data_IF_088382408345
#
_entry.id   IF_088382408345
#
_cell.length_a   1.000
_cell.length_b   1.000
_cell.length_c   1.000
_cell.angle_alpha   90.00
_cell.angle_beta   90.00
_cell.angle_gamma   90.00
#
_symmetry.space_group_name_H-M   'P 1'
#
loop_
_entity.id
_entity.type
_entity.pdbx_description
1 polymer ?
#
# COMPACT_ATOMS: atom_id res chain seq x y z
N UNK A 1 -2.19 16.71 27.75
CA UNK A 1 -2.54 16.09 26.36
C UNK A 1 -3.04 15.14 26.43
N UNK A 2 -3.69 14.93 25.92
CA UNK A 2 -4.89 13.81 25.41
C UNK A 2 -3.93 12.08 24.80
N UNK A 3 -4.61 11.12 25.32
CA UNK A 3 -3.68 9.89 25.08
C UNK A 3 -4.78 9.53 24.14
N UNK A 4 -3.84 8.47 22.84
CA UNK A 4 -4.46 7.78 22.24
C UNK A 4 -3.69 6.24 22.10
N UNK A 5 -4.24 5.43 22.56
CA UNK A 5 -4.26 4.12 22.97
C UNK A 5 -3.60 3.49 21.41
N UNK A 6 -2.66 2.81 21.24
CA UNK A 6 -2.77 1.82 19.98
C UNK A 6 -2.73 0.73 20.37
N UNK A 7 -3.87 -0.29 19.81
CA UNK A 7 -3.82 -1.92 19.84
C UNK A 7 -3.20 -2.38 18.75
N UNK A 8 -2.11 -2.54 18.54
CA UNK A 8 -1.25 -3.02 17.00
C UNK A 8 -0.34 -3.56 17.15
N UNK A 9 -0.39 -5.06 16.18
CA UNK A 9 0.92 -6.00 16.61
C UNK A 9 2.32 -4.63 15.76
N UNK A 10 3.26 -4.53 16.31
CA UNK A 10 4.68 -3.95 15.50
C UNK A 10 5.41 -5.15 15.58
N UNK A 11 5.21 -6.29 15.57
CA UNK A 11 5.95 -7.35 14.86
C UNK A 11 5.69 -7.52 13.39
N UNK A 12 4.00 -6.87 13.16
CA UNK A 12 3.66 -7.51 11.90
C UNK A 12 4.13 -5.93 11.02
N UNK A 13 4.36 -6.60 9.87
CA UNK A 13 4.83 -5.29 8.38
C UNK A 13 3.27 -4.21 8.22
N UNK A 14 2.58 -4.97 8.04
CA UNK A 14 1.27 -4.03 7.72
C UNK A 14 0.70 -3.27 8.95
N UNK A 15 1.01 -3.86 10.10
CA UNK A 15 0.41 -3.02 11.46
C UNK A 15 1.47 -1.69 11.42
N UNK A 16 2.70 -1.73 11.21
CA UNK A 16 3.68 -0.75 11.38
C UNK A 16 3.80 0.04 10.41
N UNK A 17 3.13 0.11 9.05
CA UNK A 17 2.37 0.84 7.88
C UNK A 17 1.48 1.78 8.17
N UNK A 18 0.53 1.20 8.88
CA UNK A 18 -0.68 1.43 9.52
C UNK A 18 -0.32 2.66 10.42
N UNK A 19 0.45 2.13 11.45
CA UNK A 19 1.41 2.76 12.76
C UNK A 19 1.96 4.39 12.22
N UNK A 20 2.72 3.81 11.14
CA UNK A 20 2.98 5.45 10.15
C UNK A 20 2.36 6.11 9.69
N UNK A 21 1.00 5.71 8.78
CA UNK A 21 -0.27 6.77 8.49
C UNK A 21 -0.65 7.14 9.50
N UNK A 22 -1.39 6.70 11.15
CA UNK A 22 -1.54 7.08 11.79
C UNK A 22 -0.87 8.61 12.47
N UNK A 23 0.70 8.18 12.71
CA UNK A 23 2.05 8.81 12.88
C UNK A 23 2.01 10.30 12.06
N UNK A 24 2.12 10.24 10.76
CA UNK A 24 2.18 11.33 9.37
C UNK A 24 0.44 12.08 9.68
N UNK A 25 -0.14 11.38 10.44
CA UNK A 25 -1.74 12.07 9.95
C UNK A 25 -1.91 12.70 11.44
N UNK A 26 -1.55 12.70 12.26
CA UNK A 26 -1.56 12.93 13.82
C UNK A 26 -0.34 14.32 13.77
N UNK A 27 0.26 13.99 12.78
CA UNK A 27 1.08 15.22 12.32
C UNK A 27 0.32 16.61 11.69
N UNK A 28 0.03 16.25 10.31
CA UNK A 28 -0.80 16.52 9.40
C UNK A 28 -1.35 17.68 10.27
N UNK A 29 -2.64 16.73 10.90
CA UNK A 29 -3.70 17.57 11.65
C UNK A 29 -2.87 18.54 13.19
N UNK A 30 -1.86 18.47 13.14
CA UNK A 30 -1.19 18.96 14.65
C UNK A 30 -2.26 18.78 16.10
N UNK A 31 -2.54 17.35 15.94
CA UNK A 31 -3.21 17.35 16.77
C UNK A 31 -2.37 16.62 18.41
N UNK A 32 -3.01 17.41 19.50
CA UNK A 32 -1.97 17.52 20.42
C UNK A 32 -2.74 15.93 21.06
N UNK A 33 -1.99 15.28 21.24
CA UNK A 33 -1.96 13.54 21.31
C UNK A 33 -0.79 13.03 21.50
N UNK A 34 -0.51 12.19 22.42
CA UNK A 34 0.54 11.29 23.24
C UNK A 34 -0.02 10.10 22.37
N UNK A 35 0.79 9.24 21.87
CA UNK A 35 0.60 8.13 20.95
C UNK A 35 1.05 6.92 21.77
N UNK A 36 0.12 6.07 22.61
CA UNK A 36 0.89 4.91 23.02
C UNK A 36 0.73 3.61 22.51
N UNK A 37 1.67 2.63 22.02
CA UNK A 37 1.60 1.47 21.69
C UNK A 37 1.34 -0.18 22.72
N UNK A 38 0.31 -0.06 23.24
CA UNK A 38 0.55 -0.88 23.97
C UNK A 38 0.01 -2.52 23.59
N UNK A 39 0.13 -3.34 24.64
CA UNK A 39 -0.61 -5.21 24.43
C UNK A 39 -1.75 -5.06 24.39
N UNK A 40 -2.08 -5.24 23.60
CA UNK A 40 -4.05 -6.02 23.67
C UNK A 40 -4.44 -7.08 24.77
N UNK A 41 -2.83 -7.75 25.10
CA UNK A 41 -3.10 -9.08 26.20
C UNK A 41 -3.49 -8.46 27.80
N UNK A 42 -2.66 -7.45 27.84
CA UNK A 42 -2.39 -6.73 28.98
C UNK A 42 -3.73 -5.79 29.43
N UNK A 43 -4.92 -6.82 29.78
CA UNK A 43 -5.81 -5.87 29.80
C UNK A 43 -5.73 -4.80 31.37
N UNK A 44 -5.87 -6.04 32.33
CA UNK A 44 -5.20 -5.18 33.58
C UNK A 44 -4.96 -4.05 33.46
N UNK A 45 -3.44 -3.83 32.58
CA UNK A 45 -2.97 -2.45 32.80
C UNK A 45 -3.90 -1.85 32.04
N UNK A 46 -4.31 -1.96 30.85
CA UNK A 46 -5.08 -0.81 29.82
C UNK A 46 -6.50 -0.46 30.91
N UNK A 47 -6.92 -1.11 31.98
CA UNK A 47 -8.10 -0.80 32.48
C UNK A 47 -8.02 0.31 33.45
N UNK A 48 -6.53 -0.33 33.99
CA UNK A 48 -5.91 0.77 34.86
C UNK A 48 -5.56 2.29 34.00
N UNK A 49 -5.54 2.50 33.26
CA UNK A 49 -4.86 3.84 32.67
C UNK A 49 -6.35 4.38 31.84
N UNK A 50 -6.66 5.55 32.43
CA UNK A 50 -7.58 6.44 31.38
C UNK A 50 -6.84 7.16 29.87
N UNK A 51 -7.57 6.48 28.92
CA UNK A 51 -7.65 6.81 27.61
C UNK A 51 -8.53 7.46 26.95
N UNK A 52 -8.50 8.47 26.46
CA UNK A 52 -9.19 9.33 25.55
C UNK A 52 -10.12 8.81 24.40
N UNK A 53 -8.77 8.25 23.55
CA UNK A 53 -8.78 7.97 22.05
C UNK A 53 -8.79 6.30 21.90
N UNK A 54 -9.03 5.49 21.09
CA UNK A 54 -8.43 4.10 21.06
C UNK A 54 -8.26 3.95 19.57
N UNK A 55 -7.59 3.27 18.74
CA UNK A 55 -7.68 2.59 17.64
C UNK A 55 -7.00 1.33 18.00
N UNK A 56 -7.51 0.29 17.05
CA UNK A 56 -7.20 -1.23 17.35
C UNK A 56 -7.32 -1.23 16.20
N UNK A 57 -6.88 -2.57 15.98
CA UNK A 57 -6.90 -4.03 14.74
C UNK A 57 -7.96 -4.90 15.39
N UNK A 58 -8.81 -5.07 15.02
CA UNK A 58 -10.21 -5.93 15.41
C UNK A 58 -9.53 -7.38 14.58
N UNK A 59 -8.59 -7.80 13.78
CA UNK A 59 -8.10 -8.77 13.23
C UNK A 59 -7.43 -9.93 14.54
N UNK A 60 -6.88 -9.15 15.38
CA UNK A 60 -6.15 -9.83 16.27
C UNK A 60 -6.95 -10.40 17.05
N UNK A 61 -6.50 -11.74 17.57
CA UNK A 61 -7.35 -12.64 18.79
C UNK A 61 -7.77 -11.72 19.99
N UNK A 62 -8.68 -12.09 20.74
CA UNK A 62 -9.27 -11.71 22.55
C UNK A 62 -9.16 -9.46 22.40
N UNK A 63 -8.64 -8.97 21.15
CA UNK A 63 -8.52 -7.39 21.08
C UNK A 63 -10.25 -6.77 21.32
N UNK A 64 -11.36 -7.45 21.13
CA UNK A 64 -12.52 -7.59 21.35
C UNK A 64 -12.45 -7.03 22.56
N UNK A 65 -12.01 -8.04 23.86
CA UNK A 65 -12.13 -8.62 25.27
C UNK A 65 -11.54 -6.98 25.76
N UNK A 66 -10.04 -6.74 24.90
CA UNK A 66 -9.21 -6.11 25.74
C UNK A 66 -10.08 -4.12 25.72
N UNK A 67 -11.05 -4.20 25.08
CA UNK A 67 -11.59 -2.92 24.52
C UNK A 67 -12.88 -2.95 25.64
N UNK A 68 -13.44 -4.05 25.97
CA UNK A 68 -14.51 -3.82 27.09
C UNK A 68 -14.12 -3.49 28.00
N UNK A 69 -14.84 -2.52 28.84
CA UNK A 69 -14.76 -1.26 29.51
C UNK A 69 -13.78 -0.26 29.75
N UNK A 70 -13.40 0.25 28.88
CA UNK A 70 -12.34 1.20 28.20
C UNK A 70 -13.53 2.15 27.80
N UNK A 71 -13.54 3.60 28.24
CA UNK A 71 -14.13 4.62 28.36
C UNK A 71 -13.29 5.78 27.33
N UNK A 72 -13.51 5.78 26.43
CA UNK A 72 -12.66 5.99 25.27
C UNK A 72 -13.50 6.05 23.84
N UNK A 73 -13.00 7.16 22.68
CA UNK A 73 -13.63 7.61 21.72
C UNK A 73 -12.90 6.14 20.56
N UNK A 74 -13.52 5.72 20.16
CA UNK A 74 -12.72 4.14 19.89
C UNK A 74 -13.13 4.01 18.34
N UNK A 75 -12.06 3.42 17.11
CA UNK A 75 -12.05 3.12 16.24
C UNK A 75 -11.46 1.88 16.15
N UNK A 76 -11.97 1.17 15.40
CA UNK A 76 -11.47 -0.34 14.81
C UNK A 76 -11.00 -0.17 13.50
N UNK A 77 -10.00 -1.04 13.21
CA UNK A 77 -10.10 -1.28 11.90
C UNK A 77 -10.27 -2.33 11.40
N UNK A 78 -10.39 -3.18 10.34
CA UNK A 78 -10.57 -4.98 10.30
C UNK A 78 -10.51 -5.11 9.03
N UNK A 79 -9.59 -6.19 7.76
CA UNK A 79 -9.64 -6.39 6.99
C UNK A 79 -10.58 -7.47 6.39
N UNK A 80 -11.58 -7.96 6.72
CA UNK A 80 -12.68 -8.11 6.09
C UNK A 80 -13.98 -7.83 6.78
N UNK A 81 -15.01 -7.83 6.08
CA UNK A 81 -16.43 -7.30 6.35
C UNK A 81 -17.06 -8.23 7.56
N UNK A 82 -16.39 -9.32 7.88
CA UNK A 82 -17.03 -10.37 8.85
C UNK A 82 -16.72 -10.04 10.44
N UNK A 83 -18.05 -10.13 10.97
CA UNK A 83 -18.67 -9.72 12.81
C UNK A 83 -19.11 -8.81 12.73
N UNK A 84 -19.23 -8.52 13.86
CA UNK A 84 -19.95 -7.60 14.62
C UNK A 84 -19.36 -6.30 15.11
N UNK A 85 -19.61 -5.16 15.08
CA UNK A 85 -18.60 -3.96 15.16
C UNK A 85 -19.54 -3.48 16.45
N UNK A 86 -18.71 -3.20 17.89
CA UNK A 86 -19.38 -2.99 19.16
C UNK A 86 -19.93 -1.83 18.48
N UNK A 87 -21.15 -1.52 19.19
CA UNK A 87 -22.05 -0.51 19.32
C UNK A 87 -21.12 0.86 20.17
N UNK A 88 -21.32 2.08 19.32
CA UNK A 88 -20.84 3.28 19.54
C UNK A 88 -19.23 3.64 19.16
N UNK A 89 -18.58 2.47 18.13
CA UNK A 89 -17.19 2.14 17.47
C UNK A 89 -17.19 2.89 15.99
N UNK A 90 -16.43 3.50 15.65
CA UNK A 90 -16.67 3.68 14.09
C UNK A 90 -15.62 2.77 13.61
N UNK A 91 -15.45 2.45 12.70
CA UNK A 91 -14.67 1.64 11.95
C UNK A 91 -14.43 1.98 10.74
N UNK A 92 -13.44 1.06 10.17
CA UNK A 92 -12.73 1.61 8.77
C UNK A 92 -12.44 0.05 8.62
N UNK A 93 -13.24 -0.50 7.35
CA UNK A 93 -12.97 -1.87 6.93
C UNK A 93 -12.04 -2.16 5.66
N UNK A 94 -11.14 -3.04 5.06
CA UNK A 94 -10.83 -3.17 3.44
C UNK A 94 -11.65 -3.70 2.46
N UNK A 95 -11.55 -3.14 1.49
CA UNK A 95 -13.00 -3.52 0.50
C UNK A 95 -11.99 -4.57 -0.61
N UNK A 96 -12.28 -5.75 0.19
CA UNK A 96 -11.14 -7.25 -0.51
C UNK A 96 -12.04 -7.50 -1.71
N UNK A 97 -13.40 -7.27 -2.10
CA UNK A 97 -14.15 -7.06 -3.33
C UNK A 97 -13.64 -6.47 -4.11
N UNK A 98 -13.59 -4.76 -3.65
CA UNK A 98 -12.87 -3.58 -5.25
C UNK A 98 -11.55 -4.32 -5.00
N UNK A 99 -10.52 -5.08 -4.42
CA UNK A 99 -9.37 -5.74 -4.86
C UNK A 99 -9.39 -6.56 -5.79
N UNK A 100 -10.26 -7.85 -5.79
CA UNK A 100 -10.06 -8.96 -6.65
C UNK A 100 -10.46 -8.12 -7.94
N UNK A 101 -11.80 -7.48 -7.60
CA UNK A 101 -12.08 -6.49 -9.07
C UNK A 101 -11.27 -6.19 -9.75
N UNK A 102 -10.58 -5.45 -8.64
CA UNK A 102 -9.23 -4.59 -9.41
C UNK A 102 -7.94 -5.57 -10.43
N UNK A 103 -8.14 -6.40 -9.56
CA UNK A 103 -7.32 -7.59 -10.43
C UNK A 103 -7.77 -8.57 -11.80
N UNK A 104 -9.41 -8.68 -11.89
CA UNK A 104 -10.07 -9.28 -12.81
C UNK A 104 -10.20 -8.53 -14.12
N UNK A 105 -10.03 -6.88 -13.60
CA UNK A 105 -9.94 -5.89 -15.01
C UNK A 105 -8.77 -6.06 -15.76
N UNK A 106 -7.55 -5.85 -15.18
CA UNK A 106 -6.49 -6.56 -15.61
C UNK A 106 -6.24 -7.62 -16.68
N UNK A 107 -6.99 -9.01 -16.25
CA UNK A 107 -7.09 -9.95 -17.09
C UNK A 107 -8.42 -9.89 -18.07
N UNK A 108 -9.06 -8.95 -17.64
CA UNK A 108 -10.50 -8.50 -18.68
C UNK A 108 -9.46 -7.84 -20.45
N UNK A 109 -8.60 -6.82 -19.85
CA UNK A 109 -7.81 -6.44 -20.90
C UNK A 109 -6.88 -6.50 -21.29
N UNK A 110 -6.39 -8.28 -21.04
CA UNK A 110 -5.52 -8.74 -21.68
C UNK A 110 -6.22 -10.21 -22.08
N UNK A 111 -7.53 -10.05 -22.59
CA UNK A 111 -8.11 -11.38 -23.52
C UNK A 111 -8.04 -13.06 -22.55
N UNK A 112 -7.99 -12.97 -21.71
CA UNK A 112 -8.07 -14.02 -20.77
C UNK A 112 -9.69 -14.58 -20.65
N UNK A 113 -9.65 -15.83 -21.08
CA UNK A 113 -11.27 -16.50 -21.39
C UNK A 113 -10.96 -17.38 -20.02
N UNK A 114 -10.26 -17.74 -19.28
CA UNK A 114 -10.25 -18.52 -17.96
C UNK A 114 -9.64 -17.75 -16.86
N UNK A 115 -9.91 -17.56 -15.36
CA UNK A 115 -9.74 -17.20 -14.53
C UNK A 115 -9.34 -17.77 -13.26
N UNK A 116 -8.65 -18.06 -12.22
CA UNK A 116 -8.96 -18.47 -11.34
C UNK A 116 -8.10 -18.04 -10.14
N UNK A 117 -8.51 -18.25 -8.32
CA UNK A 117 -7.99 -18.01 -7.30
C UNK A 117 -7.49 -18.63 -7.04
N UNK A 118 -5.89 -18.83 -6.26
CA UNK A 118 -5.01 -19.27 -5.75
C UNK A 118 -4.87 -18.41 -4.31
N UNK A 119 -4.22 -19.43 -3.45
CA UNK A 119 -3.89 -19.04 -2.38
C UNK A 119 -2.92 -20.35 -1.45
N UNK A 120 -2.36 -19.74 -0.59
CA UNK A 120 -1.84 -20.48 0.35
C UNK A 120 -1.96 -21.44 1.33
N UNK A 121 -1.42 -22.29 2.06
CA UNK A 121 -1.99 -23.28 2.94
C UNK A 121 -2.16 -22.21 4.40
N UNK A 122 -1.21 -21.46 4.45
CA UNK A 122 -1.60 -20.04 5.40
C UNK A 122 -2.45 -19.52 5.49
N UNK A 123 -3.09 -19.22 4.52
CA UNK A 123 -3.85 -17.77 4.12
C UNK A 123 -5.55 -18.46 4.09
N UNK A 124 -5.56 -19.68 3.33
CA UNK A 124 -6.76 -20.05 2.57
C UNK A 124 -8.04 -20.31 4.20
N UNK A 125 -7.88 -20.36 5.18
CA UNK A 125 -9.00 -20.22 6.23
C UNK A 125 -9.12 -18.65 6.64
N UNK A 126 -8.72 -17.44 6.04
CA UNK A 126 -8.70 -16.69 6.75
C UNK A 126 -9.31 -15.50 6.44
N UNK A 127 -10.39 -15.07 7.04
CA UNK A 127 -11.71 -14.37 6.53
C UNK A 127 -11.52 -13.52 5.08
N UNK A 128 -10.53 -12.89 5.47
CA UNK A 128 -10.03 -11.78 4.79
C UNK A 128 -9.52 -12.22 2.76
N UNK A 129 -9.12 -13.85 3.41
CA UNK A 129 -9.03 -14.51 2.23
C UNK A 129 -10.30 -14.97 1.28
N UNK A 130 -11.07 -15.50 1.82
CA UNK A 130 -12.39 -16.04 1.86
C UNK A 130 -13.19 -14.80 1.20
N UNK A 131 -12.87 -13.71 1.38
CA UNK A 131 -13.92 -12.62 1.30
C UNK A 131 -13.12 -12.09 -0.54
N UNK A 132 -11.76 -12.00 -0.76
CA UNK A 132 -11.06 -11.57 -1.67
C UNK A 132 -11.49 -13.04 -2.75
N UNK A 133 -11.72 -14.24 -2.45
CA UNK A 133 -11.80 -15.52 -3.40
C UNK A 133 -13.55 -15.15 -3.84
N UNK A 134 -14.38 -14.97 -2.92
CA UNK A 134 -16.07 -14.35 -3.07
C UNK A 134 -16.43 -13.64 -4.06
N UNK A 135 -15.41 -12.58 -3.96
CA UNK A 135 -15.34 -11.00 -4.80
C UNK A 135 -14.53 -11.65 -6.25
N UNK A 136 -13.76 -12.25 -6.00
CA UNK A 136 -13.27 -12.49 -7.31
C UNK A 136 -14.07 -13.74 -7.87
N UNK A 137 -14.25 -14.39 -7.59
CA UNK A 137 -15.67 -15.35 -7.95
C UNK A 137 -16.64 -14.95 -8.79
N UNK A 138 -17.14 -13.99 -7.98
CA UNK A 138 -18.67 -13.03 -8.00
C UNK A 138 -18.32 -12.18 -9.62
N UNK A 139 -17.30 -11.54 -9.34
CA UNK A 139 -16.91 -10.16 -10.46
C UNK A 139 -16.54 -11.26 -11.71
N UNK A 140 -15.77 -12.62 -12.01
CA UNK A 140 -15.17 -13.26 -12.96
C UNK A 140 -16.75 -14.25 -13.51
N UNK A 141 -17.66 -14.68 -12.48
CA UNK A 141 -18.81 -15.12 -13.23
C UNK A 141 -19.34 -13.78 -13.88
N UNK A 142 -20.14 -12.74 -13.41
CA UNK A 142 -20.30 -11.46 -14.36
C UNK A 142 -19.78 -11.18 -15.18
N UNK A 143 -18.22 -11.22 -15.44
CA UNK A 143 -17.43 -11.06 -16.57
C UNK A 143 -17.34 -11.80 -17.72
N UNK A 144 -18.28 -13.14 -17.21
CA UNK A 144 -18.39 -14.10 -18.14
C UNK A 144 -17.15 -15.23 -18.65
N UNK A 145 -16.19 -15.16 -17.55
CA UNK A 145 -14.95 -15.86 -17.49
C UNK A 145 -15.11 -17.31 -17.02
N UNK A 146 -14.68 -18.60 -18.01
CA UNK A 146 -14.77 -19.85 -17.23
C UNK A 146 -13.52 -19.90 -16.05
N UNK A 147 -13.97 -20.48 -15.13
CA UNK A 147 -13.64 -20.37 -13.26
C UNK A 147 -13.08 -21.75 -13.15
N UNK A 148 -11.48 -21.68 -13.52
CA UNK A 148 -10.70 -22.88 -12.76
C UNK A 148 -10.39 -23.01 -10.77
N UNK A 149 -11.07 -23.69 -10.77
CA UNK A 149 -11.34 -24.10 -9.22
C UNK A 149 -10.14 -24.46 -8.50
N UNK A 150 -9.27 -25.88 -9.09
CA UNK A 150 -7.90 -26.07 -8.58
C UNK A 150 -6.93 -25.71 -9.78
N UNK A 151 -6.13 -24.88 -9.81
CA UNK A 151 -5.11 -24.05 -10.23
C UNK A 151 -4.06 -25.15 -10.19
N UNK A 152 -3.29 -26.23 -9.03
CA UNK A 152 -2.58 -26.97 -9.16
C UNK A 152 -2.83 -27.63 -9.98
N UNK A 153 -3.86 -28.81 -10.00
CA UNK A 153 -4.15 -29.07 -11.02
C UNK A 153 -4.20 -28.89 -12.97
N UNK A 154 -4.45 -27.72 -12.73
CA UNK A 154 -4.71 -27.08 -13.85
C UNK A 154 -3.35 -26.47 -14.58
N UNK A 155 -2.30 -26.35 -13.57
CA UNK A 155 -0.68 -26.39 -13.84
C UNK A 155 -0.26 -27.54 -14.72
N UNK A 156 -0.71 -28.88 -13.71
CA UNK A 156 -0.21 -30.04 -13.95
C UNK A 156 -0.91 -30.88 -15.64
N UNK A 157 -1.77 -30.44 -15.53
CA UNK A 157 -2.64 -31.12 -16.69
C UNK A 157 -1.97 -29.74 -17.93
N UNK A 158 -1.54 -28.82 -17.76
CA UNK A 158 -1.19 -27.93 -18.54
C UNK A 158 -2.53 -26.65 -19.77
N UNK A 159 -3.51 -26.99 -18.65
CA UNK A 159 -4.70 -26.26 -19.68
C UNK A 159 -4.20 -24.72 -18.97
N UNK A 160 -3.89 -24.10 -20.39
CA UNK A 160 -3.62 -22.69 -20.09
C UNK A 160 -4.38 -22.56 -21.89
N UNK A 161 -4.33 -21.04 -22.08
CA UNK A 161 -4.18 -19.79 -20.66
C UNK A 161 -4.91 -19.62 -20.05
N UNK A 162 -4.21 -19.31 -18.81
CA UNK A 162 -4.74 -19.11 -17.26
C UNK A 162 -4.82 -17.82 -17.20
N UNK A 163 -5.40 -16.76 -16.54
CA UNK A 163 -5.11 -15.71 -15.44
C UNK A 163 -5.14 -16.18 -13.44
N UNK A 164 -4.34 -16.07 -13.18
CA UNK A 164 -4.29 -16.01 -11.70
C UNK A 164 -4.36 -14.77 -10.82
N UNK A 165 -5.08 -14.78 -9.96
CA UNK A 165 -5.54 -13.94 -8.83
C UNK A 165 -5.19 -14.77 -7.67
N UNK A 166 -3.98 -13.80 -6.73
CA UNK A 166 -3.39 -14.81 -5.52
C UNK A 166 -3.97 -13.66 -4.03
N UNK A 167 -4.36 -14.76 -3.19
CA UNK A 167 -4.82 -13.72 -1.67
C UNK A 167 -3.86 -12.47 -1.27
N UNK A 168 -2.31 -13.15 -2.26
CA UNK A 168 -1.51 -12.34 -1.13
C UNK A 168 0.17 -12.38 -2.22
N UNK A 169 0.92 -11.68 -2.21
CA UNK A 169 1.86 -11.57 -2.60
C UNK A 169 2.77 -13.03 -2.48
N UNK A 170 2.63 -13.41 -1.07
CA UNK A 170 3.27 -15.05 -0.74
C UNK A 170 2.69 -15.84 -1.48
N UNK A 171 1.29 -15.68 -1.80
CA UNK A 171 0.82 -17.16 -2.69
C UNK A 171 1.31 -16.94 -4.06
N UNK A 172 1.12 -15.54 -4.55
CA UNK A 172 1.89 -15.67 -6.01
C UNK A 172 2.93 -15.68 -5.99
N UNK A 173 4.34 -15.61 -4.83
CA UNK A 173 5.59 -16.27 -5.47
C UNK A 173 5.76 -17.96 -5.27
N UNK A 174 4.64 -18.40 -4.38
CA UNK A 174 4.53 -19.80 -4.28
C UNK A 174 4.13 -20.46 -5.50
N UNK A 175 3.25 -19.24 -6.29
CA UNK A 175 2.83 -20.10 -7.64
C UNK A 175 3.52 -20.05 -9.13
N UNK A 176 4.59 -19.00 -8.63
CA UNK A 176 5.53 -18.86 -9.54
C UNK A 176 6.33 -19.89 -9.35
N UNK A 177 6.63 -20.37 -7.94
CA UNK A 177 7.57 -21.54 -7.78
C UNK A 177 7.10 -22.47 -8.69
N UNK A 178 5.44 -22.81 -8.53
CA UNK A 178 4.90 -24.12 -8.96
C UNK A 178 4.93 -23.91 -10.69
N UNK A 179 4.96 -22.57 -10.82
CA UNK A 179 5.06 -22.97 -12.71
C UNK A 179 6.55 -22.99 -12.73
N UNK A 180 7.31 -23.02 -12.45
CA UNK A 180 8.61 -23.09 -12.50
C UNK A 180 9.41 -24.61 -12.52
N UNK A 181 9.06 -25.14 -11.46
CA UNK A 181 9.02 -26.74 -11.16
C UNK A 181 8.21 -27.65 -12.07
N UNK A 182 7.05 -27.27 -13.04
CA UNK A 182 6.14 -27.17 -13.73
C UNK A 182 6.18 -27.14 -15.14
N UNK A 183 7.76 -26.42 -15.36
CA UNK A 183 8.12 -25.75 -16.75
C UNK A 183 6.72 -25.06 -17.46
N UNK A 184 6.06 -24.11 -16.74
CA UNK A 184 5.36 -23.42 -17.06
C UNK A 184 5.48 -22.05 -16.84
N UNK A 185 5.18 -21.46 -18.84
CA UNK A 185 5.91 -20.01 -18.53
C UNK A 185 5.26 -18.99 -18.15
N UNK A 186 5.22 -18.01 -17.25
CA UNK A 186 4.57 -16.76 -16.81
C UNK A 186 5.69 -15.72 -17.53
N UNK A 187 5.02 -14.80 -17.82
CA UNK A 187 3.13 -14.59 -17.95
C UNK A 187 2.23 -15.08 -19.13
N UNK A 188 3.47 -16.38 -19.97
CA UNK A 188 1.98 -16.30 -21.56
C UNK A 188 1.44 -17.34 -21.13
N UNK A 189 2.23 -18.83 -20.21
CA UNK A 189 0.81 -19.27 -19.80
C UNK A 189 0.23 -19.05 -18.71
N UNK A 190 -0.11 -18.73 -17.78
CA UNK A 190 -0.21 -18.59 -16.50
C UNK A 190 0.46 -17.14 -15.95
N UNK A 191 -0.67 -15.68 -16.06
CA UNK A 191 -0.06 -14.71 -15.65
C UNK A 191 -1.11 -14.53 -14.21
N UNK A 192 -0.15 -13.92 -13.43
CA UNK A 192 -0.29 -14.15 -12.00
C UNK A 192 -0.36 -12.49 -11.56
N UNK A 193 -1.90 -12.08 -10.81
CA UNK A 193 -1.39 -11.08 -9.69
C UNK A 193 -1.45 -11.62 -8.47
N UNK A 194 -0.92 -10.92 -7.59
CA UNK A 194 -0.75 -10.81 -5.91
C UNK A 194 -1.54 -9.63 -5.20
N UNK A 195 -0.93 -9.76 -4.00
CA UNK A 195 -1.96 -8.69 -3.38
C UNK A 195 -1.02 -8.22 -2.34
N UNK A 196 -1.16 -7.18 -1.73
CA UNK A 196 -0.15 -6.45 -0.77
C UNK A 196 0.66 -5.53 -1.40
N UNK A 197 1.41 -5.89 -2.60
CA UNK A 197 2.71 -5.12 -2.71
C UNK A 197 3.66 -4.87 -1.79
N UNK A 198 4.43 -6.32 -0.85
CA UNK A 198 5.11 -6.69 -0.47
C UNK A 198 6.58 -6.90 -0.94
N UNK A 199 7.17 -5.80 -0.39
CA UNK A 199 8.77 -6.01 -0.91
C UNK A 199 9.28 -6.63 -0.97
N UNK A 200 9.30 -8.01 0.31
CA UNK A 200 10.10 -9.20 0.70
C UNK A 200 9.90 -10.19 -0.24
N UNK A 201 8.40 -10.30 -0.36
CA UNK A 201 7.87 -11.55 -1.74
C UNK A 201 8.32 -11.03 -2.53
N UNK A 202 7.87 -9.73 -3.06
CA UNK A 202 8.65 -9.08 -4.26
C UNK A 202 10.38 -9.74 -4.51
N UNK A 203 11.05 -9.49 -4.02
CA UNK A 203 12.42 -9.90 -3.76
C UNK A 203 13.02 -10.81 -3.72
N UNK A 204 12.14 -12.04 -3.26
CA UNK A 204 12.19 -13.45 -3.27
C UNK A 204 11.54 -13.81 -4.51
N UNK A 205 10.73 -13.06 -4.91
CA UNK A 205 10.64 -13.84 -6.47
C UNK A 205 11.11 -13.97 -7.26
N UNK A 206 11.44 -15.13 -8.24
CA UNK A 206 12.37 -15.08 -9.29
C UNK A 206 12.04 -14.15 -10.50
N UNK A 207 10.23 -13.95 -10.61
CA UNK A 207 9.84 -12.79 -11.90
C UNK A 207 9.14 -11.58 -10.98
N UNK A 208 9.61 -10.65 -10.91
CA UNK A 208 8.90 -9.29 -10.32
C UNK A 208 7.23 -9.39 -10.38
N UNK A 209 7.16 -9.64 -9.37
CA UNK A 209 5.59 -9.70 -9.13
C UNK A 209 4.54 -8.43 -9.33
N UNK A 210 3.36 -8.71 -10.10
CA UNK A 210 2.31 -7.93 -10.68
C UNK A 210 1.32 -7.82 -9.13
N UNK A 211 1.26 -6.79 -8.78
CA UNK A 211 0.50 -6.97 -7.27
C UNK A 211 -0.75 -5.58 -7.09
N UNK A 212 -1.93 -6.32 -6.85
CA UNK A 212 -2.81 -5.40 -6.11
C UNK A 212 -2.46 -4.64 -5.04
N UNK A 213 -1.84 -3.23 -5.01
CA UNK A 213 -1.20 -2.61 -3.92
C UNK A 213 -2.31 -2.18 -2.85
N UNK A 214 -2.37 -2.86 -1.56
CA UNK A 214 -2.60 -2.36 -0.27
C UNK A 214 -1.99 -1.29 0.02
N UNK A 215 -2.43 -0.09 0.40
CA UNK A 215 -1.94 0.74 0.89
C UNK A 215 -2.07 1.27 2.62
N UNK A 216 -1.13 0.66 3.44
CA UNK A 216 -1.78 0.42 4.57
C UNK A 216 -1.58 1.66 5.05
N UNK A 217 -0.44 2.80 5.11
CA UNK A 217 0.56 3.91 5.54
C UNK A 217 -1.54 5.38 5.29
N UNK A 218 -1.86 4.74 3.91
CA UNK A 218 -3.03 5.73 4.16
C UNK A 218 -4.44 5.45 5.03
N UNK A 219 -4.60 3.32 5.14
CA UNK A 219 -5.13 3.48 6.33
C UNK A 219 -5.06 3.53 7.33
N UNK A 220 -4.21 4.02 7.81
CA UNK A 220 -3.74 4.02 9.31
C UNK A 220 -3.99 6.19 8.99
N UNK A 221 -4.19 6.77 7.98
CA UNK A 221 -4.85 8.16 7.59
C UNK A 221 -6.19 8.13 8.10
N UNK A 222 -6.25 7.57 7.27
CA UNK A 222 -8.12 7.11 7.02
C UNK A 222 -8.58 6.72 8.85
N UNK A 223 -7.93 5.99 9.46
CA UNK A 223 -8.70 6.07 10.53
C UNK A 223 -8.54 7.20 11.62
N UNK A 224 -7.23 7.85 11.59
CA UNK A 224 -7.54 9.04 12.44
C UNK A 224 -8.21 10.17 12.04
N UNK A 225 -8.92 10.33 10.43
CA UNK A 225 -9.23 11.20 10.04
C UNK A 225 -10.56 10.67 10.77
N UNK A 226 -11.42 9.38 10.75
CA UNK A 226 -12.36 8.71 10.81
C UNK A 226 -12.70 9.19 12.29
N UNK A 227 -11.68 8.92 12.84
CA UNK A 227 -11.92 8.53 14.81
C UNK A 227 -12.29 9.80 15.07
N UNK A 228 -11.37 11.20 14.65
CA UNK A 228 -11.78 12.69 15.19
C UNK A 228 -13.03 13.23 14.43
N UNK A 229 -12.96 12.86 13.06
CA UNK A 229 -14.62 12.66 12.15
C UNK A 229 -15.07 12.30 13.85
N UNK A 230 -15.68 10.93 13.81
CA UNK A 230 -16.39 10.87 15.18
C UNK A 230 -16.50 11.74 16.38
N UNK A 231 -15.36 12.51 17.23
CA UNK A 231 -15.39 12.83 17.94
C UNK A 231 -16.07 14.36 17.61
N UNK A 232 -15.68 15.05 17.01
CA UNK A 232 -15.97 16.15 16.63
C UNK A 232 -17.86 16.29 16.39
N UNK A 233 -18.41 15.18 15.42
CA UNK A 233 -20.04 15.18 15.23
C UNK A 233 -20.50 14.09 16.51
N UNK A 234 -19.99 13.57 17.01
CA UNK A 234 -20.52 12.56 18.44
C UNK A 234 -21.22 11.72 17.69
N UNK A 235 -20.78 11.02 16.70
CA UNK A 235 -21.55 9.64 15.81
C UNK A 235 -20.76 8.96 15.20
N UNK A 236 -20.89 7.53 15.43
CA UNK A 236 -20.31 6.48 14.67
C UNK A 236 -20.06 6.52 13.52
N UNK A 237 -18.91 6.19 12.76
CA UNK A 237 -18.96 6.33 11.27
C UNK A 237 -18.07 4.72 10.57
N UNK A 238 -18.61 3.95 9.66
CA UNK A 238 -18.34 3.38 9.24
C UNK A 238 -17.97 3.43 7.65
N UNK A 239 -16.18 3.15 7.71
CA UNK A 239 -15.71 3.88 6.43
C UNK A 239 -15.13 2.48 5.98
N UNK A 240 -15.06 2.43 4.23
CA UNK A 240 -14.35 1.71 3.35
C UNK A 240 -13.82 2.04 3.08
N UNK A 241 -12.37 1.58 3.29
CA UNK A 241 -11.02 1.85 2.47
C UNK A 241 -10.59 0.60 0.66
N UNK A 242 -10.36 1.75 0.44
CA UNK A 242 -10.44 1.46 -1.41
C UNK A 242 -9.59 2.10 -1.57
N UNK A 243 -8.39 2.72 -1.03
CA UNK A 243 -7.28 2.93 -1.79
C UNK A 243 -6.29 2.06 -2.01
N UNK A 244 -6.54 1.24 -3.26
CA UNK A 244 -5.30 0.18 -4.49
C UNK A 244 -4.88 0.44 -5.66
N UNK A 245 -4.13 -0.11 -5.59
CA UNK A 245 -3.73 0.07 -7.15
C UNK A 245 -3.17 -1.07 -8.05
N UNK A 246 -3.38 -1.63 -9.09
CA UNK A 246 -2.73 -2.61 -9.59
C UNK A 246 -1.37 -2.11 -9.96
N UNK A 247 -0.37 -2.59 -9.64
CA UNK A 247 1.00 -2.16 -10.08
C UNK A 247 1.73 -3.28 -10.72
N UNK A 248 2.22 -3.26 -11.97
CA UNK A 248 2.08 -4.34 -12.94
C UNK A 248 3.79 -4.74 -12.47
N UNK A 249 4.32 -6.11 -12.89
CA UNK A 249 5.52 -6.85 -12.98
C UNK A 249 5.77 -7.83 -13.63
N UNK A 250 6.69 -8.82 -14.00
CA UNK A 250 6.90 -9.91 -15.12
C UNK A 250 5.65 -11.26 -15.09
N UNK A 251 5.23 -10.43 -13.92
CA UNK A 251 3.99 -11.87 -13.82
C UNK A 251 2.88 -11.62 -14.83
N UNK A 252 2.46 -10.75 -15.41
CA UNK A 252 1.09 -10.41 -16.15
C UNK A 252 1.86 -9.35 -17.43
N UNK A 253 3.18 -9.13 -17.71
CA UNK A 253 3.57 -8.58 -18.91
C UNK A 253 4.98 -9.45 -19.39
N UNK A 254 4.52 -9.91 -20.89
CA UNK A 254 5.85 -10.72 -21.29
C UNK A 254 7.41 -10.05 -20.94
N UNK A 255 7.82 -10.88 -20.68
CA UNK A 255 9.67 -10.24 -20.57
C UNK A 255 9.77 -9.40 -21.86
N UNK A 256 9.56 -9.41 -23.36
CA UNK A 256 9.41 -8.48 -24.23
C UNK A 256 8.61 -7.09 -24.03
N UNK A 257 7.32 -7.40 -22.97
CA UNK A 257 6.79 -6.11 -22.72
C UNK A 257 7.56 -5.47 -21.14
N UNK A 258 7.65 -6.54 -20.68
CA UNK A 258 8.41 -5.61 -19.27
C UNK A 258 9.98 -4.98 -19.84
N UNK A 259 10.01 -3.80 -19.64
CA UNK A 259 10.99 -2.84 -19.58
C UNK A 259 11.61 -3.07 -18.67
N UNK A 260 12.79 -3.83 -18.45
CA UNK A 260 13.64 -4.24 -17.21
C UNK A 260 14.92 -3.28 -16.43
N UNK A 261 15.20 -2.13 -17.76
CA UNK A 261 15.86 -1.54 -17.41
C UNK A 261 14.83 -0.22 -16.58
N UNK A 262 13.54 0.31 -17.24
CA UNK A 262 13.01 0.93 -16.56
C UNK A 262 12.44 0.65 -15.01
N UNK A 263 12.27 -0.84 -14.54
CA UNK A 263 11.72 -1.34 -13.49
C UNK A 263 13.92 -1.09 -12.56
N UNK A 264 14.27 -1.92 -12.68
CA UNK A 264 15.52 -1.52 -12.59
C UNK A 264 15.86 -0.04 -12.11
N UNK A 265 15.55 1.01 -12.96
CA UNK A 265 16.41 2.23 -12.79
C UNK A 265 14.97 3.12 -11.61
N UNK A 266 13.76 2.77 -12.25
CA UNK A 266 12.95 3.29 -11.02
C UNK A 266 12.98 2.47 -9.71
N UNK A 267 13.24 1.59 -9.13
CA UNK A 267 13.65 0.87 -7.69
C UNK A 267 15.05 1.34 -7.28
N UNK A 268 16.12 1.54 -8.16
CA UNK A 268 17.33 2.36 -7.72
C UNK A 268 16.84 3.94 -7.14
N UNK A 269 16.14 4.68 -8.39
CA UNK A 269 15.77 5.87 -7.57
C UNK A 269 14.74 5.89 -6.72
N UNK A 270 13.83 5.20 -6.45
CA UNK A 270 12.85 5.18 -5.09
C UNK A 270 14.07 5.38 -4.41
N UNK A 271 14.82 4.39 -3.88
CA UNK A 271 15.59 3.80 -2.99
C UNK A 271 16.40 5.07 -2.45
N UNK A 272 16.46 5.58 -3.47
CA UNK A 272 18.06 6.99 -3.63
C UNK A 272 17.84 8.15 -3.35
N UNK A 273 16.59 8.31 -4.16
CA UNK A 273 16.37 9.86 -4.15
C UNK A 273 16.96 11.27 -3.40
N UNK A 274 16.08 10.31 -2.14
CA UNK A 274 16.86 11.48 -0.69
C UNK A 274 18.27 11.76 -0.61
N UNK A 275 19.20 10.99 -1.59
CA UNK A 275 19.91 11.08 -1.62
C UNK A 275 20.83 11.83 -2.50
N UNK A 276 21.93 12.50 -2.80
CA UNK A 276 22.08 13.71 -4.13
C UNK A 276 22.22 12.84 -5.01
N UNK A 277 21.97 11.95 -5.59
CA UNK A 277 22.12 10.71 -6.65
C UNK A 277 21.80 12.15 -8.51
N UNK A 278 22.55 11.90 -8.77
CA UNK A 278 22.71 11.93 -10.42
C UNK A 278 22.35 10.98 -11.52
N UNK A 279 21.50 11.73 -12.75
CA UNK A 279 21.38 10.27 -13.93
C UNK A 279 22.31 10.01 -14.08
N UNK A 280 23.69 10.15 -14.20
CA UNK A 280 24.72 9.08 -14.38
C UNK A 280 24.75 7.99 -12.87
N UNK A 281 24.29 7.96 -12.20
CA UNK A 281 24.53 6.78 -11.36
C UNK A 281 23.38 5.82 -11.50
N UNK A 282 21.95 6.16 -12.10
CA UNK A 282 21.08 5.94 -12.39
C UNK A 282 21.51 4.87 -13.89
N UNK A 283 21.82 5.64 -14.76
CA UNK A 283 22.74 5.19 -16.43
C UNK A 283 23.73 3.68 -15.93
N UNK A 284 24.58 4.09 -15.31
CA UNK A 284 25.75 3.42 -14.44
C UNK A 284 24.93 1.97 -13.77
N UNK A 285 24.16 1.99 -13.12
CA UNK A 285 23.42 1.24 -12.47
C UNK A 285 22.72 0.31 -13.23
N UNK A 286 21.46 1.04 -14.22
CA UNK A 286 21.07 0.27 -15.58
C UNK A 286 21.85 -0.21 -16.78
N UNK A 287 23.39 -0.03 -17.01
CA UNK A 287 24.10 -0.32 -17.85
C UNK A 287 23.96 0.22 -19.14
N UNK A 288 23.25 1.32 -19.29
CA UNK A 288 22.39 2.04 -20.49
C UNK A 288 22.75 3.67 -21.00
N UNK A 289 22.92 4.36 -22.03
CA UNK A 289 22.86 5.29 -21.97
C UNK A 289 21.88 6.34 -21.92
N UNK A 290 22.14 7.49 -21.20
CA UNK A 290 20.66 8.38 -20.72
C UNK A 290 19.88 8.68 -21.89
N UNK A 291 20.05 8.80 -22.96
CA UNK A 291 19.33 8.34 -23.72
C UNK A 291 18.25 7.51 -24.45
N UNK A 292 19.16 5.70 -23.88
CA UNK A 292 18.43 4.84 -23.60
C UNK A 292 17.34 5.11 -22.41
N UNK A 293 17.81 5.83 -21.48
CA UNK A 293 17.05 5.62 -20.38
C UNK A 293 15.75 6.54 -20.58
N UNK A 294 16.01 7.70 -20.85
CA UNK A 294 14.67 9.06 -21.03
C UNK A 294 14.02 8.78 -22.02
N UNK A 295 14.42 7.77 -22.99
CA UNK A 295 13.86 7.15 -23.79
C UNK A 295 12.36 6.41 -23.07
N UNK A 296 13.28 5.63 -22.35
CA UNK A 296 12.39 4.94 -21.63
C UNK A 296 11.29 5.08 -20.62
N UNK A 297 11.79 6.11 -20.02
CA UNK A 297 10.89 6.64 -18.82
C UNK A 297 9.92 7.87 -19.86
N UNK A 298 10.02 8.10 -20.95
CA UNK A 298 9.12 9.21 -22.02
C UNK A 298 8.50 8.10 -22.18
N UNK A 299 8.66 6.95 -22.66
CA UNK A 299 7.11 6.06 -23.02
C UNK A 299 6.47 6.04 -22.07
N UNK A 300 6.82 5.60 -21.19
CA UNK A 300 6.04 4.64 -19.76
C UNK A 300 5.53 5.54 -18.83
N UNK A 301 6.10 6.96 -18.43
CA UNK A 301 5.56 7.66 -17.54
C UNK A 301 5.69 9.12 -18.13
N UNK A 302 5.72 9.76 -19.43
CA UNK A 302 5.62 11.07 -20.70
C UNK A 302 6.91 11.79 -19.43
N UNK A 303 7.61 11.27 -19.19
CA UNK A 303 8.93 12.08 -18.23
C UNK A 303 9.99 11.34 -18.60
N UNK A 304 11.28 12.39 -18.57
CA UNK A 304 12.53 11.82 -18.39
C UNK A 304 12.87 11.14 -16.87
N UNK A 305 13.72 10.62 -17.17
CA UNK A 305 14.27 9.73 -15.39
C UNK A 305 14.69 11.38 -14.69
N UNK A 306 15.75 12.44 -14.98
CA UNK A 306 15.69 13.35 -14.17
C UNK A 306 13.91 14.10 -13.73
N UNK A 307 13.24 14.19 -14.77
CA UNK A 307 12.27 14.69 -14.25
C UNK A 307 11.17 14.13 -13.23
N UNK A 308 11.54 12.22 -13.44
CA UNK A 308 10.86 11.41 -12.45
C UNK A 308 11.40 11.85 -10.92
N UNK A 309 13.13 11.63 -10.97
CA UNK A 309 13.74 11.74 -9.91
C UNK A 309 13.26 13.19 -9.12
N UNK A 310 13.05 13.96 -9.82
CA UNK A 310 12.46 15.31 -9.30
C UNK A 310 11.10 15.40 -8.55
N UNK A 311 10.24 14.65 -9.41
CA UNK A 311 8.64 14.16 -9.04
C UNK A 311 8.75 13.70 -7.52
N UNK A 312 9.97 12.61 -7.18
CA UNK A 312 9.53 12.33 -6.28
C UNK A 312 10.01 12.74 -5.07
N UNK A 313 11.28 13.59 -5.22
CA UNK A 313 11.76 15.10 -4.28
C UNK A 313 11.19 15.76 -3.90
N UNK A 314 10.49 16.34 -5.01
CA UNK A 314 9.39 17.17 -5.05
C UNK A 314 8.04 16.80 -3.86
N UNK A 315 7.69 15.16 -3.79
CA UNK A 315 6.58 15.18 -3.24
C UNK A 315 6.96 14.55 -1.43
N UNK A 316 8.20 14.15 -1.71
CA UNK A 316 8.77 14.07 -0.30
C UNK A 316 8.97 15.65 0.09
N UNK A 317 9.23 16.38 0.05
CA UNK A 317 9.35 17.79 0.30
C UNK A 317 8.17 18.05 0.56
N UNK A 318 6.97 18.29 -0.14
CA UNK A 318 5.59 18.71 0.24
C UNK A 318 5.08 18.04 1.85
N UNK A 319 5.31 16.53 1.41
CA UNK A 319 4.72 15.86 2.42
C UNK A 319 5.84 16.23 3.90
N UNK A 320 7.05 16.68 3.92
CA UNK A 320 7.41 17.13 4.86
C UNK A 320 7.56 18.58 5.39
N UNK A 321 7.10 19.16 3.83
CA UNK A 321 6.53 20.92 4.92
C UNK A 321 5.71 21.15 5.60
N UNK A 322 4.65 19.72 5.07
CA UNK A 322 3.21 19.52 6.18
C UNK A 322 3.04 19.32 7.28
N UNK A 323 4.39 17.75 7.49
CA UNK A 323 4.50 17.11 8.76
C UNK A 323 5.29 16.97 9.59
N UNK A 324 6.14 18.05 9.15
CA UNK A 324 7.38 18.76 10.37
C UNK A 324 7.72 20.23 10.31
N UNK A 325 8.15 20.79 11.13
CA UNK A 325 8.60 21.96 11.28
C UNK A 325 10.42 21.94 11.20
N UNK A 326 10.13 21.64 10.42
CA UNK A 326 11.82 21.38 9.91
C UNK A 326 12.42 22.62 9.48
N UNK A 327 13.47 22.98 9.13
CA UNK A 327 13.87 24.24 8.43
C UNK A 327 13.90 23.71 6.73
N UNK A 328 13.69 24.94 6.11
CA UNK A 328 13.45 24.68 4.52
C UNK A 328 14.78 24.07 4.25
N UNK A 329 15.84 24.16 4.52
CA UNK A 329 17.39 23.83 4.66
C UNK A 329 17.64 22.24 5.28
N UNK A 330 16.81 21.48 6.24
CA UNK A 330 17.46 20.65 6.58
C UNK A 330 15.90 19.67 5.69
N UNK A 331 14.69 20.18 5.28
CA UNK A 331 14.09 19.51 4.25
C UNK A 331 14.63 19.13 2.43
N UNK A 332 15.30 20.43 2.81
CA UNK A 332 16.19 20.39 1.24
C UNK A 332 16.95 18.87 1.17
N UNK A 333 17.61 18.62 2.12
CA UNK A 333 18.77 18.18 2.35
C UNK A 333 18.00 16.32 2.66
N UNK A 334 17.15 15.96 3.38
CA UNK A 334 16.55 15.06 3.16
C UNK A 334 15.69 14.71 2.28
N UNK A 335 15.30 15.89 1.07
CA UNK A 335 14.93 15.03 -0.46
C UNK A 335 16.10 14.92 -1.11
N UNK A 336 17.49 15.36 -0.76
CA UNK A 336 18.36 14.55 -1.67
C UNK A 336 18.85 16.23 -2.34
N UNK A 337 18.04 17.26 -2.29
CA UNK A 337 18.69 18.73 -2.79
C UNK A 337 19.72 19.14 -2.31
N UNK A 338 20.66 19.45 -2.60
CA UNK A 338 21.91 20.59 -2.00
C UNK A 338 21.87 21.48 -0.76
N UNK A 339 20.68 22.19 -1.27
CA UNK A 339 20.54 23.48 -0.30
C UNK A 339 19.13 24.06 -0.28
N UNK A 340 18.24 24.37 0.41
CA UNK A 340 17.33 25.62 0.58
C UNK A 340 17.01 26.21 -0.97
N UNK A 341 18.17 27.19 -1.30
CA UNK A 341 18.03 27.94 -2.88
C UNK A 341 17.70 26.75 -3.42
N UNK A 342 18.19 25.86 -4.00
CA UNK A 342 17.94 24.61 -4.99
C UNK A 342 16.01 24.02 -5.01
N UNK A 343 15.87 23.98 -3.59
CA UNK A 343 14.71 23.22 -3.50
C UNK A 343 13.78 24.58 -3.53
N UNK A 344 13.90 25.57 -3.47
CA UNK A 344 13.06 26.99 -3.51
C UNK A 344 13.12 27.15 -5.61
N UNK A 345 13.99 26.85 -5.68
CA UNK A 345 13.93 26.96 -7.32
C UNK A 345 12.67 26.27 -7.98
N UNK A 346 13.21 24.65 -7.70
CA UNK A 346 12.28 23.97 -8.10
C UNK A 346 11.14 23.86 -7.89
N UNK A 347 9.85 24.70 -6.66
CA UNK A 347 9.03 25.12 -5.74
C UNK A 347 8.36 26.06 -6.78
N UNK A 348 9.07 27.04 -7.62
CA UNK A 348 8.36 27.90 -8.13
C UNK A 348 8.28 27.81 -9.12
N UNK A 349 9.72 26.98 -9.91
CA UNK A 349 9.10 25.92 -11.38
C UNK A 349 7.84 25.11 -11.42
N UNK A 350 7.91 24.19 -10.99
CA UNK A 350 7.03 22.98 -10.71
C UNK A 350 5.73 23.36 -10.11
N UNK A 351 5.74 24.00 -9.51
CA UNK A 351 4.39 24.58 -8.03
C UNK A 351 3.59 26.33 -8.09
N UNK A 352 4.70 26.73 -9.23
CA UNK A 352 4.62 28.43 -8.32
C UNK A 352 4.21 29.12 -7.55
N UNK A 353 5.11 28.49 -6.70
CA UNK A 353 5.13 28.97 -5.18
C UNK A 353 6.66 28.56 -4.41
N UNK A 354 6.60 29.55 -3.03
CA UNK A 354 8.19 28.78 -2.57
C UNK A 354 7.31 27.97 -0.93
N UNK A 355 8.31 27.04 -1.10
CA UNK A 355 8.28 25.87 0.20
C UNK A 355 7.43 26.94 1.38
N UNK A 356 7.98 27.80 1.74
CA UNK A 356 7.59 28.53 2.81
C UNK A 356 5.71 29.21 3.08
N UNK A 357 5.71 29.55 1.56
CA UNK A 357 4.40 30.12 1.41
C UNK A 357 3.67 28.76 1.25
N UNK A 358 4.34 27.77 0.33
CA UNK A 358 3.20 26.13 0.36
C UNK A 358 3.42 25.76 1.99
N UNK A 359 3.91 25.73 3.00
CA UNK A 359 3.94 25.52 4.13
C UNK A 359 2.67 26.17 5.00
N UNK A 360 2.63 27.56 5.07
CA UNK A 360 1.73 28.57 5.19
C UNK A 360 0.37 28.49 4.54
N UNK A 361 0.28 28.42 2.92
CA UNK A 361 -1.08 27.53 3.00
C UNK A 361 -1.88 26.89 3.46
N UNK A 362 -1.07 25.55 3.85
CA UNK A 362 -1.90 24.20 4.56
C UNK A 362 -2.16 24.89 5.33
N UNK A 363 -1.14 25.51 6.69
CA UNK A 363 -1.42 25.79 7.91
C UNK A 363 -2.99 26.95 7.88
N UNK A 364 -3.13 27.64 6.73
CA UNK A 364 -4.39 28.73 7.04
C UNK A 364 -5.56 27.68 6.54
N UNK A 365 -5.81 26.64 5.53
CA UNK A 365 -6.22 25.74 5.32
C UNK A 365 -7.31 24.49 6.65
N UNK A 366 -6.57 24.55 7.00
CA UNK A 366 -6.60 23.44 8.58
C UNK A 366 -7.51 24.25 9.56
N UNK A 367 -7.42 25.60 9.66
CA UNK A 367 -7.74 26.55 10.29
C UNK A 367 -9.72 26.70 10.09
#
# INVERSE_FOLDING_TARGET
>A
VKKLLLLLDSMIYFDRQVLKGIQVKVEELSLKVELHLESYTDTDYLLSQKWDYVIADLNKPNVTDALQGLSAHTLVFRNHDGGDIPAGFSSVTVDNFGLADTALQSFKNSDYQAVGYYTSQQDKDEQWCLERRAGFTQSAQTGGFAIVEDIEQAITNKDFPIGVYCSSDRSARKLVNLCYRNSVSVPEQVSIIGTDYDDTERMLSSIPLSSVALNPVELGKLCIETLFKSVRYKKSYQEMFSSYELLHGGTTQSALELDTILVKAEGFIRNNFHRNIKIKQVTDHCRVSRKTLDNRFLQSYGKTAHQFITKQRLDKAKQLLVSTEDSIDAIAKQCGYPNQSYLSQVFMKELSTTPNRYRQQIDKSSL
#
